data_IF_247583516439
#
_entry.id   IF_247583516439
#
_cell.length_a   1.000
_cell.length_b   1.000
_cell.length_c   1.000
_cell.angle_alpha   90.00
_cell.angle_beta   90.00
_cell.angle_gamma   90.00
#
_symmetry.space_group_name_H-M   'P 1'
#
loop_
_entity.id
_entity.type
_entity.pdbx_description
1 polymer ?
#
# COMPACT_ATOMS: atom_id res chain seq x y z
N UNK A 1 17.91 11.39 -45.53
CA UNK A 1 17.21 10.84 -44.47
C UNK A 1 16.48 11.76 -43.75
N UNK A 2 15.27 12.28 -44.00
CA UNK A 2 14.87 12.43 -42.67
C UNK A 2 14.55 12.02 -41.45
N UNK A 3 14.38 12.54 -40.38
CA UNK A 3 14.81 11.91 -39.27
C UNK A 3 13.49 11.04 -38.86
N UNK A 4 13.40 9.96 -38.52
CA UNK A 4 12.11 8.99 -38.05
C UNK A 4 11.93 9.48 -36.71
N UNK A 5 10.82 10.09 -36.59
CA UNK A 5 10.28 11.00 -35.63
C UNK A 5 10.23 9.91 -34.74
N UNK A 6 10.07 10.27 -33.44
CA UNK A 6 10.78 9.08 -32.15
C UNK A 6 8.84 9.21 -31.34
N UNK A 7 8.19 10.41 -31.91
CA UNK A 7 6.64 10.67 -31.22
C UNK A 7 5.75 9.70 -30.40
N UNK A 8 5.84 8.90 -32.21
CA UNK A 8 4.39 7.54 -31.68
C UNK A 8 5.42 6.49 -30.75
N UNK A 9 6.39 5.96 -30.57
CA UNK A 9 7.22 5.19 -29.74
C UNK A 9 7.33 5.81 -28.13
N UNK A 10 7.33 7.17 -28.22
CA UNK A 10 7.39 8.34 -26.51
C UNK A 10 5.83 7.72 -26.45
N UNK A 11 4.79 8.12 -27.38
CA UNK A 11 3.66 7.69 -26.78
C UNK A 11 3.13 6.51 -26.49
N UNK A 12 3.38 5.80 -26.79
CA UNK A 12 3.32 4.05 -26.37
C UNK A 12 3.82 3.94 -24.76
N UNK A 13 5.32 4.30 -24.93
CA UNK A 13 5.75 4.08 -23.67
C UNK A 13 5.27 5.10 -22.25
N UNK A 14 5.14 6.41 -22.88
CA UNK A 14 3.97 6.96 -21.49
C UNK A 14 2.72 7.12 -21.24
N UNK A 15 1.83 6.14 -22.03
CA UNK A 15 0.68 5.56 -22.06
C UNK A 15 1.03 3.80 -21.13
N UNK A 16 1.95 3.25 -21.18
CA UNK A 16 2.87 2.09 -20.53
C UNK A 16 2.62 2.72 -18.77
N UNK A 17 3.28 3.57 -18.86
CA UNK A 17 3.79 4.29 -17.72
C UNK A 17 2.64 4.76 -16.69
N UNK A 18 1.51 5.30 -17.52
CA UNK A 18 0.51 5.77 -17.01
C UNK A 18 -0.46 4.62 -16.12
N UNK A 19 -0.64 3.26 -17.15
CA UNK A 19 -0.98 2.18 -16.69
C UNK A 19 -0.81 1.69 -15.78
N UNK A 20 0.54 1.68 -15.36
CA UNK A 20 1.68 1.04 -14.46
C UNK A 20 1.42 1.56 -13.05
N UNK A 21 1.79 2.94 -13.71
CA UNK A 21 0.70 3.72 -12.29
C UNK A 21 -0.73 3.69 -12.03
N UNK A 22 -1.17 4.07 -12.58
CA UNK A 22 -2.56 2.96 -12.18
C UNK A 22 -2.78 1.72 -11.49
N UNK A 23 -2.40 1.26 -12.12
CA UNK A 23 -2.41 -0.35 -11.22
C UNK A 23 -1.84 -0.30 -9.54
N UNK A 24 -0.17 0.58 -9.80
CA UNK A 24 0.51 0.67 -8.45
C UNK A 24 -0.72 1.32 -7.54
N UNK A 25 -1.42 2.48 -7.77
CA UNK A 25 -2.16 3.20 -6.64
C UNK A 25 -3.37 2.66 -6.46
N UNK A 26 -3.51 1.57 -7.66
CA UNK A 26 -5.30 0.62 -7.16
C UNK A 26 -4.97 -0.34 -6.00
N UNK A 27 -3.48 -0.92 -6.12
CA UNK A 27 -2.91 -2.10 -5.47
C UNK A 27 -2.61 -1.72 -4.24
N UNK A 28 -1.77 -0.26 -4.08
CA UNK A 28 -1.73 0.42 -2.88
C UNK A 28 -3.25 0.59 -1.64
N UNK A 29 -4.13 1.00 -2.61
CA UNK A 29 -5.50 1.64 -1.86
C UNK A 29 -5.77 -0.30 -1.68
N UNK A 30 -6.23 -0.98 -2.52
CA UNK A 30 -6.66 -2.24 -2.15
C UNK A 30 -5.78 -3.19 -0.95
N UNK A 31 -4.66 -2.77 -0.86
CA UNK A 31 -3.65 -2.67 0.40
C UNK A 31 -3.96 -2.24 2.10
N UNK A 32 -4.53 -1.26 1.56
CA UNK A 32 -4.86 -0.09 2.70
C UNK A 32 -6.28 -0.38 3.61
N UNK A 33 -6.77 -0.76 2.53
CA UNK A 33 -8.54 -0.75 2.39
C UNK A 33 -8.15 -2.81 2.71
N UNK A 34 -8.28 -3.27 2.98
CA UNK A 34 -7.53 -5.12 3.16
C UNK A 34 -6.74 -4.72 5.13
N UNK A 35 -6.43 -3.84 5.46
CA UNK A 35 -5.56 -3.57 6.84
C UNK A 35 -6.44 -2.59 7.34
N UNK A 36 -7.26 -1.93 6.84
CA UNK A 36 -8.62 -1.29 7.59
C UNK A 36 -9.59 -2.17 8.34
N UNK A 37 -10.02 -3.22 6.97
CA UNK A 37 -11.00 -3.99 7.15
C UNK A 37 -10.35 -5.06 8.22
N UNK A 38 -9.90 -5.82 8.16
CA UNK A 38 -9.41 -6.44 8.85
C UNK A 38 -8.12 -6.77 9.67
N UNK A 39 -8.00 -6.63 11.06
CA UNK A 39 -7.42 -7.33 12.06
C UNK A 39 -6.53 -8.19 11.72
N UNK A 40 -7.09 -9.05 11.48
CA UNK A 40 -6.22 -10.81 10.94
C UNK A 40 -5.38 -10.39 9.92
N UNK A 41 -5.43 -9.81 9.43
CA UNK A 41 -5.15 -9.40 7.61
C UNK A 41 -3.91 -8.37 8.78
N UNK A 42 -3.94 -7.70 9.13
CA UNK A 42 -2.89 -6.42 9.63
C UNK A 42 -1.94 -7.33 10.66
N UNK A 43 -2.22 -8.42 11.27
CA UNK A 43 -1.46 -9.54 12.12
C UNK A 43 -0.57 -10.22 10.96
N UNK A 44 -1.08 -10.73 9.69
CA UNK A 44 -0.28 -11.85 8.60
C UNK A 44 0.59 -10.43 8.36
N UNK A 45 0.50 -9.23 8.06
CA UNK A 45 1.33 -8.06 7.62
C UNK A 45 2.36 -8.07 8.84
N UNK A 46 2.22 -7.85 9.99
CA UNK A 46 3.13 -7.58 10.60
C UNK A 46 4.05 -9.08 10.79
N UNK A 47 3.22 -9.98 10.33
CA UNK A 47 4.35 -11.34 10.58
C UNK A 47 5.38 -11.75 9.05
N UNK A 48 4.69 -11.15 8.01
CA UNK A 48 5.78 -10.98 6.44
C UNK A 48 5.95 -9.86 6.31
N UNK A 49 5.21 -8.35 6.94
CA UNK A 49 6.11 -7.47 6.08
C UNK A 49 5.54 -6.21 7.29
N UNK A 50 6.53 -6.07 8.08
CA UNK A 50 6.16 -5.16 8.92
C UNK A 50 6.82 -4.10 9.28
N UNK A 51 7.31 -3.42 7.97
CA UNK A 51 7.63 -2.02 7.38
C UNK A 51 6.22 -1.25 7.00
N UNK A 52 5.32 -2.49 6.21
CA UNK A 52 4.75 -2.12 5.95
C UNK A 52 3.17 -1.35 6.34
N UNK A 53 2.63 -2.62 7.32
CA UNK A 53 2.29 -2.20 8.06
C UNK A 53 2.66 -1.04 9.34
N UNK A 54 3.55 -0.87 9.28
CA UNK A 54 4.24 0.69 10.08
C UNK A 54 4.21 1.29 9.32
N UNK A 55 4.03 1.79 7.80
CA UNK A 55 3.45 2.48 7.53
C UNK A 55 1.87 2.82 7.49
N UNK A 56 1.60 1.62 7.39
CA UNK A 56 -0.22 1.83 7.81
C UNK A 56 -0.66 2.44 8.99
N UNK A 57 0.27 2.17 10.05
CA UNK A 57 -0.22 2.74 11.06
C UNK A 57 0.27 3.98 11.14
N UNK A 58 1.64 4.80 11.15
CA UNK A 58 1.88 6.75 10.65
C UNK A 58 1.15 7.51 9.48
N UNK A 59 0.65 6.31 9.07
CA UNK A 59 -0.47 7.23 7.96
C UNK A 59 -1.71 7.54 8.63
N UNK A 60 -2.34 6.57 9.11
CA UNK A 60 -3.33 6.55 9.87
C UNK A 60 -3.45 7.72 11.49
N UNK A 61 -2.15 7.80 11.87
CA UNK A 61 -1.50 8.61 12.91
C UNK A 61 -1.28 9.90 12.23
N UNK A 62 -1.15 9.87 11.19
CA UNK A 62 -0.81 11.25 10.47
C UNK A 62 -2.26 11.90 10.45
N UNK A 63 -3.33 11.14 9.51
CA UNK A 63 -4.26 11.37 9.59
C UNK A 63 -5.18 11.50 10.91
N UNK A 64 -4.79 11.75 12.29
CA UNK A 64 -5.56 11.53 13.48
C UNK A 64 -6.07 10.63 14.08
N UNK A 65 -6.31 9.72 13.22
CA UNK A 65 -6.82 8.00 13.73
C UNK A 65 -5.66 7.73 14.56
N UNK A 66 -5.85 7.61 16.00
CA UNK A 66 -4.59 6.35 17.03
C UNK A 66 -5.71 5.22 17.31
N UNK A 67 -4.95 4.41 18.48
CA UNK A 67 -5.19 3.05 18.65
C UNK A 67 -5.38 1.93 18.79
N UNK A 68 -5.10 2.38 16.86
CA UNK A 68 -5.43 1.22 16.16
C UNK A 68 -3.66 0.47 16.26
N UNK A 69 -2.55 1.00 16.79
CA UNK A 69 -1.58 -0.11 16.43
C UNK A 69 -1.92 -0.46 17.97
N UNK A 70 -2.33 0.12 19.17
CA UNK A 70 -2.18 -0.50 20.47
C UNK A 70 -2.77 -1.35 20.74
N UNK A 71 -4.00 -1.21 19.85
CA UNK A 71 -5.02 -2.28 20.08
C UNK A 71 -4.87 -3.80 19.45
N UNK A 72 -4.38 -3.45 18.07
CA UNK A 72 -3.49 -4.21 17.59
C UNK A 72 -2.70 -5.36 18.44
N UNK A 73 -1.51 -4.72 19.36
CA UNK A 73 -0.51 -5.08 19.86
C UNK A 73 -1.10 -6.23 21.28
N UNK A 74 -2.24 -5.22 21.75
CA UNK A 74 -2.85 -5.81 22.85
C UNK A 74 -3.94 -7.17 22.63
N UNK A 75 -4.40 -7.11 21.32
CA UNK A 75 -5.38 -8.09 20.87
C UNK A 75 -3.96 -9.58 20.47
N UNK A 76 -2.74 -8.90 19.92
CA UNK A 76 -1.84 -9.69 19.69
C UNK A 76 -1.33 -10.97 20.86
N UNK A 77 -0.71 -10.10 21.66
CA UNK A 77 -0.48 -10.22 22.66
C UNK A 77 -1.13 -11.25 24.14
N UNK A 78 -2.35 -11.20 23.99
CA UNK A 78 -3.42 -11.81 25.00
C UNK A 78 -3.46 -13.44 23.69
N UNK A 79 -3.57 -13.57 22.68
CA UNK A 79 -3.24 -14.71 22.03
C UNK A 79 -2.25 -15.65 22.40
N UNK A 80 -1.09 -15.13 23.05
CA UNK A 80 0.33 -15.97 22.83
C UNK A 80 -0.17 -16.39 24.62
N UNK A 81 -0.90 -16.64 25.32
CA UNK A 81 -1.20 -17.06 26.76
C UNK A 81 -2.34 -18.08 26.65
#
# INVERSE_FOLDING_TARGET
MPPKTMEPLAKRLMKGVIVLEVLGVLGAYGLFHMMNSSRDFRNTMNRRFPSVLEVYYKSNEWAGIYGIREGDHEAWSTKQD
#
